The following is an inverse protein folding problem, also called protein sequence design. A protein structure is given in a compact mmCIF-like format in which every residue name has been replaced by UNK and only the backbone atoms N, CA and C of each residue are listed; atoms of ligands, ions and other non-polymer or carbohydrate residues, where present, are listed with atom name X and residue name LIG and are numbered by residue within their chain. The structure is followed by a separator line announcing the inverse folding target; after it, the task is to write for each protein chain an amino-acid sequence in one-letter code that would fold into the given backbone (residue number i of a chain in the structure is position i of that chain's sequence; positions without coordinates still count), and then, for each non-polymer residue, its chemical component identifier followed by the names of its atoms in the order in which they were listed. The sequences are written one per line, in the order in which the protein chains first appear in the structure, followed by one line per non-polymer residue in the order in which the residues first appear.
data_IF_930521872422
#
_entry.id   IF_930521872422
#
_cell.length_a   1.000
_cell.length_b   1.000
_cell.length_c   1.000
_cell.angle_alpha   90.00
_cell.angle_beta   90.00
_cell.angle_gamma   90.00
#
_symmetry.space_group_name_H-M   'P 1'
#
loop_
_entity.id
_entity.type
_entity.pdbx_description
1 polymer ?
#
# COMPACT_ATOMS: atom_id res chain seq x y z
N UNK A 1 0.33 1.40 11.77
CA UNK A 1 0.70 0.95 10.30
C UNK A 1 -0.26 -0.91 10.41
N UNK A 2 0.27 -1.26 11.31
CA UNK A 2 -0.03 -2.77 11.84
C UNK A 2 -1.57 -3.24 11.11
N UNK A 3 -2.38 -2.14 11.52
CA UNK A 3 -3.91 -2.55 10.87
C UNK A 3 -4.39 -2.04 9.69
N UNK A 4 -3.29 -1.10 8.75
CA UNK A 4 -3.19 -1.19 7.45
C UNK A 4 -3.43 -2.66 6.95
N UNK A 5 -2.17 -3.13 7.62
CA UNK A 5 -1.70 -4.15 6.69
C UNK A 5 -2.61 -5.39 6.93
N UNK A 6 -2.99 -5.74 7.99
CA UNK A 6 -3.68 -6.91 8.24
C UNK A 6 -5.00 -6.56 7.68
N UNK A 7 -5.86 -5.54 7.61
CA UNK A 7 -6.99 -5.46 7.10
C UNK A 7 -6.87 -5.46 5.51
N UNK A 8 -5.90 -5.20 5.35
CA UNK A 8 -5.54 -5.29 3.12
C UNK A 8 -5.32 -6.80 3.94
N UNK A 9 -4.51 -8.16 4.40
CA UNK A 9 -4.04 -9.06 3.80
C UNK A 9 -5.98 -9.90 4.18
N UNK A 10 -6.52 -10.05 4.82
CA UNK A 10 -7.72 -10.41 5.40
C UNK A 10 -8.81 -9.83 4.40
N UNK A 11 -8.58 -8.77 3.37
CA UNK A 11 -9.44 -8.88 2.00
C UNK A 11 -9.28 -9.37 1.41
N UNK A 12 -8.36 -10.59 1.14
CA UNK A 12 -8.33 -12.02 0.36
C UNK A 12 -9.34 -12.96 1.30
N UNK A 13 -9.65 -13.89 -0.03
CA UNK A 13 -10.81 -14.22 0.61
C UNK A 13 -12.68 -14.24 0.83
N UNK A 14 -12.63 -13.45 0.00
CA UNK A 14 -14.13 -12.32 0.24
C UNK A 14 -13.96 -11.85 2.03
N UNK A 15 -12.55 -11.16 2.46
CA UNK A 15 -13.18 -10.83 4.10
C UNK A 15 -13.56 -11.70 4.79
N UNK A 16 -13.72 -13.14 4.98
CA UNK A 16 -14.34 -14.17 5.72
C UNK A 16 -12.80 -13.95 6.76
N UNK A 17 -11.76 -13.78 6.90
CA UNK A 17 -11.22 -13.93 8.30
C UNK A 17 -10.08 -14.98 7.87
N UNK A 18 -9.98 -15.81 6.80
CA UNK A 18 -9.22 -16.74 6.57
C UNK A 18 -8.76 -16.74 5.11
N UNK A 19 -6.91 -16.63 5.43
CA UNK A 19 -6.27 -16.34 4.22
C UNK A 19 -5.40 -18.10 3.71
N UNK A 20 -5.37 -18.88 3.55
CA UNK A 20 -4.95 -19.58 2.83
C UNK A 20 -3.36 -19.57 2.84
N UNK A 21 -2.05 -20.03 3.61
CA UNK A 21 -0.77 -19.80 3.23
C UNK A 21 -0.36 -20.39 2.17
N UNK A 22 0.82 -19.38 1.55
CA UNK A 22 1.48 -20.28 0.41
C UNK A 22 1.91 -21.90 0.43
N UNK A 23 1.70 -22.62 -0.14
CA UNK A 23 1.84 -23.86 -0.39
C UNK A 23 3.22 -24.78 0.39
N UNK A 24 4.28 -23.65 0.20
CA UNK A 24 5.80 -23.92 0.74
C UNK A 24 5.75 -23.88 2.04
N UNK A 25 4.93 -23.03 2.81
CA UNK A 25 4.58 -22.56 4.53
C UNK A 25 4.26 -23.81 5.00
N UNK A 26 3.16 -24.33 4.31
CA UNK A 26 2.30 -25.39 5.07
C UNK A 26 3.09 -27.20 5.13
N UNK A 27 4.54 -26.84 4.39
CA UNK A 27 5.20 -28.36 4.58
C UNK A 27 5.89 -28.68 6.12
N UNK A 28 5.65 -29.78 6.23
CA UNK A 28 5.95 -29.87 7.63
C UNK A 28 7.84 -30.12 7.68
N UNK A 29 8.39 -29.29 8.27
CA UNK A 29 9.27 -29.26 8.60
C UNK A 29 10.13 -27.35 8.11
N UNK A 30 8.75 -26.57 7.37
CA UNK A 30 9.33 -25.42 6.72
C UNK A 30 10.77 -25.44 6.09
N UNK A 31 10.51 -24.57 5.03
CA UNK A 31 11.36 -24.88 3.46
C UNK A 31 12.71 -23.60 4.14
N UNK A 32 13.70 -24.83 4.77
CA UNK A 32 15.02 -24.34 4.85
C UNK A 32 15.82 -25.20 3.58
N UNK A 33 16.31 -24.72 2.74
CA UNK A 33 16.46 -23.14 2.42
C UNK A 33 15.17 -23.06 1.49
N UNK A 34 14.08 -21.59 1.67
CA UNK A 34 13.38 -21.10 1.06
C UNK A 34 13.13 -21.56 -0.53
N UNK A 35 12.43 -22.23 -1.21
CA UNK A 35 12.36 -22.28 -2.88
C UNK A 35 13.13 -21.07 -3.57
N UNK A 36 13.83 -21.36 -4.55
CA UNK A 36 14.10 -20.56 -5.44
C UNK A 36 12.62 -20.01 -6.17
N UNK A 37 12.75 -18.50 -6.59
CA UNK A 37 11.69 -17.45 -7.06
C UNK A 37 12.94 -16.51 -7.86
N UNK A 38 11.80 -16.52 -8.82
CA UNK A 38 11.92 -15.29 -9.61
C UNK A 38 11.29 -14.02 -8.58
N UNK A 39 12.09 -13.39 -8.36
CA UNK A 39 11.69 -11.85 -8.05
C UNK A 39 10.96 -10.92 -9.00
N UNK A 40 9.47 -10.33 -8.64
CA UNK A 40 8.54 -9.47 -9.05
C UNK A 40 9.41 -8.27 -9.20
N UNK A 41 8.60 -7.21 -10.01
CA UNK A 41 8.94 -5.80 -10.23
C UNK A 41 7.58 -5.49 -10.45
N UNK A 42 7.97 -4.95 -9.22
CA UNK A 42 5.90 -3.95 -9.13
C UNK A 42 6.60 -2.36 -9.19
N UNK A 43 6.10 -1.67 -10.28
CA UNK A 43 6.11 -0.67 -10.74
C UNK A 43 4.70 0.02 -10.51
N UNK A 44 5.04 1.37 -9.62
CA UNK A 44 3.86 2.15 -8.91
C UNK A 44 4.24 3.37 -9.95
N UNK A 45 2.80 3.94 -10.63
CA UNK A 45 2.96 5.24 -11.16
C UNK A 45 2.10 6.49 -10.61
N UNK A 46 1.99 6.87 -9.67
CA UNK A 46 1.53 8.27 -8.98
C UNK A 46 1.47 9.37 -9.66
N UNK A 47 -0.09 9.52 -10.68
CA UNK A 47 -0.27 10.62 -11.02
C UNK A 47 -0.61 11.92 -10.02
N UNK A 48 -1.62 11.84 -9.55
CA UNK A 48 -2.15 12.65 -8.29
C UNK A 48 -3.07 12.39 -7.36
N UNK A 49 -2.65 12.68 -6.23
CA UNK A 49 -3.70 12.81 -5.13
C UNK A 49 -4.63 13.64 -4.33
N UNK A 50 -5.77 13.66 -3.71
CA UNK A 50 -6.83 14.58 -3.86
C UNK A 50 -7.17 14.12 -2.35
N UNK A 51 -7.08 15.23 -1.07
CA UNK A 51 -7.82 14.97 -0.03
C UNK A 51 -8.10 16.76 0.35
N UNK A 52 -9.19 17.38 0.95
CA UNK A 52 -9.65 18.20 1.55
C UNK A 52 -8.69 18.21 3.10
N UNK A 53 -7.27 19.07 2.86
CA UNK A 53 -6.39 19.38 3.62
C UNK A 53 -4.67 18.05 3.26
N UNK A 54 -4.97 17.64 1.90
CA UNK A 54 -3.86 17.37 1.70
C UNK A 54 -2.45 17.76 1.12
N UNK A 55 -1.46 17.45 1.56
CA UNK A 55 -0.12 18.23 0.50
C UNK A 55 1.06 16.88 0.87
N UNK A 56 1.03 15.90 1.45
CA UNK A 56 1.74 15.15 0.79
C UNK A 56 1.25 13.59 0.74
N UNK A 57 2.70 12.69 -0.02
CA UNK A 57 1.75 11.02 -0.65
C UNK A 57 3.04 9.98 0.19
N UNK A 58 3.45 9.49 0.53
CA UNK A 58 3.53 8.06 0.86
C UNK A 58 3.48 6.69 0.07
N UNK A 59 4.24 5.95 -0.45
CA UNK A 59 3.82 4.67 -0.43
C UNK A 59 5.08 3.33 -0.27
N UNK A 60 4.17 2.56 0.76
CA UNK A 60 4.85 1.30 1.20
C UNK A 60 4.76 -0.05 1.02
N UNK A 61 5.58 -0.74 0.79
CA UNK A 61 5.66 -1.92 0.45
C UNK A 61 6.57 -3.12 1.85
N UNK A 62 5.47 -3.70 2.52
CA UNK A 62 6.13 -4.60 3.45
C UNK A 62 7.78 -3.53 4.33
N UNK A 63 8.66 -3.56 4.21
CA UNK A 63 9.91 -2.82 4.41
C UNK A 63 10.71 -1.77 3.59
N UNK A 64 9.85 -1.03 3.07
CA UNK A 64 10.65 0.07 2.27
C UNK A 64 9.29 0.64 2.22
N UNK A 65 10.06 2.22 2.52
CA UNK A 65 9.49 3.34 2.51
C UNK A 65 9.71 4.38 1.32
N UNK A 66 8.49 4.99 0.37
CA UNK A 66 8.92 6.25 -0.26
C UNK A 66 7.62 7.23 0.22
N UNK A 67 8.23 8.06 0.79
CA UNK A 67 7.50 9.80 1.15
C UNK A 67 7.87 10.53 -0.05
N UNK A 68 7.12 11.44 -0.89
CA UNK A 68 6.59 12.63 -1.72
C UNK A 68 6.49 13.26 -0.72
N UNK A 69 6.58 14.57 -0.77
CA UNK A 69 5.64 16.09 -0.73
C UNK A 69 5.70 16.84 -1.71
N UNK A 70 4.87 18.20 -1.49
CA UNK A 70 4.35 18.75 -2.26
C UNK A 70 2.84 19.01 -2.67
N UNK A 71 2.89 20.63 -1.88
CA UNK A 71 1.31 21.56 -2.80
C UNK A 71 -0.29 21.08 -2.17
N UNK A 72 -1.23 22.19 -2.36
CA UNK A 72 -1.80 22.03 -1.73
C UNK A 72 -3.37 21.56 -2.48
N UNK A 73 -4.49 20.48 -1.69
CA UNK A 73 -5.68 20.62 -2.46
C UNK A 73 -5.70 19.14 -3.28
N UNK A 74 -4.63 19.74 -3.84
CA UNK A 74 -4.71 18.35 -5.18
C UNK A 74 -3.48 17.90 -5.65
N UNK A 75 -2.65 16.84 -5.08
CA UNK A 75 -1.04 17.05 -5.11
C UNK A 75 -1.02 16.05 -6.59
N UNK A 76 -0.70 16.88 -7.60
CA UNK A 76 -0.02 16.66 -8.48
C UNK A 76 1.61 16.06 -8.72
N UNK A 77 1.88 14.83 -8.68
CA UNK A 77 2.89 14.41 -8.23
C UNK A 77 3.77 13.65 -9.56
N UNK A 78 2.84 12.57 -10.73
CA UNK A 78 3.50 12.14 -11.46
C UNK A 78 4.70 11.60 -11.33
N UNK A 79 5.47 10.75 -9.65
CA UNK A 79 6.28 10.01 -9.53
C UNK A 79 6.02 8.77 -9.87
N UNK A 80 6.63 7.96 -10.17
CA UNK A 80 7.06 6.39 -10.04
C UNK A 80 8.11 5.71 -9.28
N UNK A 81 7.57 4.84 -8.71
CA UNK A 81 8.17 3.80 -7.73
C UNK A 81 8.30 2.79 -8.37
N UNK A 82 9.46 2.42 -8.16
CA UNK A 82 9.64 0.85 -8.57
C UNK A 82 10.57 -0.28 -7.25
N UNK A 83 9.48 -1.53 -7.19
CA UNK A 83 9.80 -2.16 -6.16
C UNK A 83 10.16 -3.16 -6.55
N UNK A 84 11.76 -4.31 -5.97
CA UNK A 84 11.77 -5.61 -6.22
C UNK A 84 10.97 -6.17 -5.45
N UNK A 85 10.47 -7.49 -5.41
CA UNK A 85 9.18 -8.43 -4.94
C UNK A 85 9.91 -9.59 -4.59
N UNK A 86 10.39 -10.23 -3.50
CA UNK A 86 10.78 -11.52 -3.68
C UNK A 86 9.45 -12.92 -3.29
N UNK A 87 8.78 -12.20 -2.73
CA UNK A 87 7.12 -12.96 -1.99
C UNK A 87 6.11 -12.28 -2.53
N UNK A 88 5.87 -11.71 -3.88
CA UNK A 88 4.20 -11.13 -4.39
C UNK A 88 3.11 -11.59 -3.43
N UNK A 89 3.29 -13.17 -3.42
CA UNK A 89 2.03 -13.82 -2.56
C UNK A 89 1.53 -13.11 -1.64
N UNK A 90 2.65 -12.63 -0.84
CA UNK A 90 2.61 -12.20 1.12
C UNK A 90 2.29 -10.66 1.13
N UNK A 91 2.73 -9.84 0.28
CA UNK A 91 3.22 -8.67 -0.01
C UNK A 91 1.82 -7.78 -0.20
N UNK A 92 2.06 -6.89 0.63
CA UNK A 92 0.98 -5.83 0.50
C UNK A 92 1.42 -4.15 -0.32
N UNK A 93 1.02 -3.55 -0.89
CA UNK A 93 0.76 -2.48 -1.04
C UNK A 93 -0.15 -1.60 -0.64
N UNK A 94 1.10 -0.44 0.04
CA UNK A 94 0.47 0.48 0.75
C UNK A 94 0.48 1.55 -0.21
N UNK A 95 -0.40 2.69 -0.09
CA UNK A 95 -0.25 3.72 0.10
C UNK A 95 -1.18 5.27 0.57
N UNK A 96 -0.08 5.59 1.35
CA UNK A 96 -0.81 6.96 2.29
C UNK A 96 -0.80 7.91 1.91
N UNK A 97 -1.51 8.57 2.15
CA UNK A 97 -1.94 10.35 1.48
C UNK A 97 -1.45 10.64 3.51
N UNK A 98 -0.43 11.63 3.71
CA UNK A 98 0.29 12.43 5.29
C UNK A 98 0.22 14.29 4.54
N UNK A 99 0.25 14.94 5.66
CA UNK A 99 0.43 16.21 6.05
C UNK A 99 1.42 16.37 7.02
N UNK A 100 2.15 17.15 5.85
CA UNK A 100 3.54 17.76 6.71
C UNK A 100 3.23 18.73 7.72
N UNK A 101 3.44 18.56 8.69
CA UNK A 101 3.73 19.65 9.71
C UNK A 101 4.70 19.78 10.11
N UNK A 102 4.96 21.17 10.94
CA UNK A 102 5.90 21.36 10.61
C UNK A 102 7.38 20.87 11.35
N UNK A 103 8.79 21.27 11.02
CA UNK A 103 10.07 20.37 11.44
C UNK A 103 9.99 20.17 12.91
N UNK A 104 9.85 18.49 13.11
CA UNK A 104 9.88 18.05 14.51
C UNK A 104 8.22 17.67 14.90
N UNK A 105 7.44 17.73 14.64
CA UNK A 105 6.13 17.22 14.60
C UNK A 105 5.95 16.03 13.60
N UNK A 106 4.84 15.00 14.03
CA UNK A 106 5.02 13.61 13.74
C UNK A 106 3.78 14.21 12.54
N UNK A 107 4.09 13.78 11.28
CA UNK A 107 3.44 13.61 10.22
C UNK A 107 2.04 12.89 10.38
N UNK A 108 1.01 13.84 10.14
CA UNK A 108 -0.81 13.23 10.38
C UNK A 108 -0.83 12.50 8.55
N UNK A 109 -1.51 11.00 8.93
CA UNK A 109 -2.03 9.79 8.02
C UNK A 109 -3.68 10.80 7.80
N UNK A 110 -3.55 11.39 6.38
CA UNK A 110 -4.70 11.77 5.99
C UNK A 110 -5.51 10.66 5.02
N UNK A 111 -4.90 9.81 4.78
CA UNK A 111 -5.54 8.69 4.59
C UNK A 111 -4.88 7.63 3.88
N UNK A 112 -4.83 6.46 3.96
CA UNK A 112 -4.62 5.70 3.04
C UNK A 112 -5.35 4.29 1.94
N UNK A 113 -4.49 3.75 1.24
CA UNK A 113 -5.21 2.62 0.24
C UNK A 113 -4.37 1.38 0.96
N UNK A 114 -4.83 -0.02 0.91
CA UNK A 114 -4.04 -1.14 0.63
C UNK A 114 -4.67 -2.28 0.25
N UNK A 115 -3.61 -3.36 -0.48
CA UNK A 115 -4.23 -4.13 -1.24
C UNK A 115 -2.81 -5.16 -1.07
N UNK A 116 -3.48 -6.44 -1.42
CA UNK A 116 -2.26 -7.17 -1.47
C UNK A 116 -2.24 -7.65 -2.95
N UNK A 117 -0.49 -7.88 -3.13
CA UNK A 117 0.16 -7.42 -4.48
C UNK A 117 -0.90 -8.55 -5.24
N UNK A 118 -1.07 -10.16 -4.62
CA UNK A 118 -1.49 -11.22 -5.41
C UNK A 118 -3.00 -10.46 -5.85
N UNK A 119 -3.86 -9.32 -5.75
CA UNK A 119 -5.20 -9.10 -6.07
C UNK A 119 -5.17 -7.96 -7.21
N UNK A 120 -3.86 -7.19 -7.37
CA UNK A 120 -3.61 -6.12 -8.03
C UNK A 120 -3.72 -6.53 -9.54
N UNK A 121 -4.39 -6.07 -9.90
CA UNK A 121 -4.47 -6.15 -11.68
C UNK A 121 -3.74 -4.53 -12.47
N UNK A 122 -3.19 -4.70 -13.01
CA UNK A 122 -2.10 -3.87 -14.55
C UNK A 122 -3.25 -2.64 -14.74
N UNK A 123 -2.37 -1.30 -14.57
CA UNK A 123 -3.66 -0.40 -15.07
C UNK A 123 -3.36 0.94 -14.61
N UNK A 124 -4.64 2.11 -14.97
CA UNK A 124 -4.75 2.97 -13.93
C UNK A 124 -6.00 3.04 -13.46
N UNK A 125 -6.00 2.91 -12.10
CA UNK A 125 -6.81 2.95 -11.16
C UNK A 125 -7.02 4.61 -10.24
N UNK A 126 -8.10 4.82 -9.90
CA UNK A 126 -8.56 5.72 -8.85
C UNK A 126 -9.13 4.67 -7.95
N UNK A 127 -8.23 5.09 -7.04
CA UNK A 127 -8.04 4.49 -5.45
C UNK A 127 -8.52 5.25 -4.14
N UNK A 128 -9.89 5.31 -3.77
CA UNK A 128 -10.51 5.58 -2.77
C UNK A 128 -9.59 5.53 -1.18
N UNK A 129 -9.39 6.71 -0.25
CA UNK A 129 -8.90 6.29 0.78
C UNK A 129 -9.24 5.97 1.85
N UNK A 130 -9.24 5.53 3.01
CA UNK A 130 -9.42 4.85 4.17
C UNK A 130 -9.11 6.23 5.32
N UNK A 131 -10.00 6.29 5.86
CA UNK A 131 -9.38 6.91 6.87
C UNK A 131 -8.52 5.96 8.20
N UNK A 132 -7.96 6.32 9.47
CA UNK A 132 -7.59 5.67 10.50
C UNK A 132 -8.33 4.94 11.19
N UNK A 133 -9.58 5.01 11.07
CA UNK A 133 -11.10 3.99 11.37
C UNK A 133 -11.23 2.92 10.00
N UNK A 134 -10.74 3.18 8.83
CA UNK A 134 -11.10 2.18 7.81
C UNK A 134 -12.61 2.76 6.98
N UNK A 135 -12.69 4.16 7.31
CA UNK A 135 -13.84 4.41 6.84
C UNK A 135 -13.21 5.15 5.26
N UNK A 136 -14.05 4.57 4.14
CA UNK A 136 -13.62 5.25 2.80
C UNK A 136 -14.57 6.74 2.78
N UNK A 137 -13.55 7.53 2.08
CA UNK A 137 -14.12 8.81 1.98
C UNK A 137 -13.75 9.09 0.31
N UNK A 138 -15.44 9.57 -0.22
CA UNK A 138 -15.92 9.12 -1.63
C UNK A 138 -14.40 10.97 -2.12
N UNK A 139 -14.65 11.85 -1.09
CA UNK A 139 -13.61 12.90 -1.84
C UNK A 139 -12.08 12.83 -0.97
N UNK A 140 -11.58 11.52 -1.11
CA UNK A 140 -10.48 11.43 -0.89
C UNK A 140 -9.27 10.18 -1.56
N UNK A 141 -8.72 10.58 -2.86
CA UNK A 141 -8.18 9.61 -3.42
C UNK A 141 -6.99 9.88 -4.33
N UNK A 142 -6.53 8.89 -4.53
CA UNK A 142 -5.00 8.67 -5.45
C UNK A 142 -5.25 8.03 -6.90
N UNK A 143 -4.60 8.55 -7.81
CA UNK A 143 -4.91 7.83 -9.37
C UNK A 143 -3.05 8.22 -9.91
#
# INVERSE_FOLDING_TARGET
MTLRLHGAQFSLNAGSGYVLKPDWMLRPGGPNPLPPRRPARLSVLVHSAFAAQGFNLACFKDDLFVQVSHNSGRLLLDQRFDFQVQFPEMAVLVVALKDEDMPGSSHDTLGYWSAPLASLATGTFKLTLKDLRQRQHSNRWIK
#
